data_IF_361225880938
#
_entry.id   IF_361225880938
#
_cell.length_a   1.000
_cell.length_b   1.000
_cell.length_c   1.000
_cell.angle_alpha   90.00
_cell.angle_beta   90.00
_cell.angle_gamma   90.00
#
_symmetry.space_group_name_H-M   'P 1'
#
loop_
_entity.id
_entity.type
_entity.pdbx_description
1 polymer ?
#
# COMPACT_ATOMS: atom_id res chain seq x y z
N UNK A 1 1.90 11.90 16.20
CA UNK A 1 0.80 10.85 16.49
C UNK A 1 -0.42 10.19 17.71
N UNK A 2 -0.17 11.11 18.53
CA UNK A 2 -1.65 10.50 19.23
C UNK A 2 -2.95 11.13 18.60
N UNK A 3 -3.04 11.58 17.72
CA UNK A 3 -4.38 12.13 17.31
C UNK A 3 -4.47 11.57 15.87
N UNK A 4 -3.46 10.99 15.20
CA UNK A 4 -3.65 9.67 14.02
C UNK A 4 -4.25 8.16 14.85
N UNK A 5 -3.29 7.75 15.91
CA UNK A 5 -4.15 6.71 17.01
C UNK A 5 -5.49 6.87 16.99
N UNK A 6 -6.03 7.68 17.34
CA UNK A 6 -7.64 7.83 17.77
C UNK A 6 -7.91 7.56 16.87
N UNK A 7 -7.45 8.45 15.52
CA UNK A 7 -8.41 8.50 14.07
C UNK A 7 -8.81 7.25 14.04
N UNK A 8 -8.05 6.26 13.66
CA UNK A 8 -7.69 4.82 13.52
C UNK A 8 -8.75 4.05 14.74
N UNK A 9 -8.66 4.29 16.04
CA UNK A 9 -9.37 3.89 16.69
C UNK A 9 -10.63 4.03 16.80
N UNK A 10 -10.88 5.44 16.51
CA UNK A 10 -12.71 5.77 16.04
C UNK A 10 -12.66 4.94 15.27
N UNK A 11 -12.20 4.71 14.02
CA UNK A 11 -12.34 4.45 12.76
C UNK A 11 -12.99 3.17 12.91
N UNK A 12 -11.79 2.21 13.20
CA UNK A 12 -12.10 0.59 14.31
C UNK A 12 -13.35 0.88 14.97
N UNK A 13 -13.34 1.28 15.66
CA UNK A 13 -15.03 1.64 16.93
C UNK A 13 -16.00 2.10 16.23
N UNK A 14 -16.37 2.49 15.08
CA UNK A 14 -17.37 3.13 14.35
C UNK A 14 -17.51 1.42 13.66
N UNK A 15 -16.63 0.89 12.99
CA UNK A 15 -17.32 -0.66 12.46
C UNK A 15 -17.94 -1.86 13.32
N UNK A 16 -17.89 -1.67 14.96
CA UNK A 16 -18.68 -1.93 15.46
C UNK A 16 -19.94 -2.10 15.26
N UNK A 17 -20.69 -1.00 15.18
CA UNK A 17 -22.18 -0.62 15.30
C UNK A 17 -22.87 -0.75 14.17
N UNK A 18 -23.11 -2.02 13.34
CA UNK A 18 -23.51 -2.25 12.49
C UNK A 18 -24.05 -3.91 11.92
N UNK A 19 -25.55 -3.96 13.42
CA UNK A 19 -26.35 -4.77 13.23
C UNK A 19 -26.55 -5.46 11.73
N UNK A 20 -26.26 -5.40 10.59
CA UNK A 20 -26.87 -5.55 9.65
C UNK A 20 -25.39 -5.70 8.42
N UNK A 21 -24.09 -5.67 8.70
CA UNK A 21 -23.51 -6.10 8.11
C UNK A 21 -23.16 -7.29 7.89
N UNK A 22 -23.35 -8.26 7.12
CA UNK A 22 -23.02 -9.43 6.86
C UNK A 22 -21.44 -9.70 7.39
N UNK A 23 -21.04 -10.91 8.45
CA UNK A 23 -19.95 -10.87 9.15
C UNK A 23 -18.65 -10.96 8.17
N UNK A 24 -18.05 -10.09 8.59
CA UNK A 24 -16.93 -9.77 7.85
C UNK A 24 -15.82 -10.64 8.24
N UNK A 25 -14.16 -10.90 7.67
CA UNK A 25 -13.15 -12.03 8.17
C UNK A 25 -12.41 -11.26 7.89
N UNK A 26 -11.53 -11.61 9.13
CA UNK A 26 -10.51 -10.98 9.48
C UNK A 26 -9.44 -12.08 8.46
N UNK A 27 -8.51 -11.61 7.83
CA UNK A 27 -7.44 -12.41 7.23
C UNK A 27 -5.68 -11.39 7.40
N UNK A 28 -5.20 -12.34 6.74
CA UNK A 28 -3.76 -12.12 7.05
C UNK A 28 -3.15 -11.89 5.17
N UNK A 29 -2.31 -10.68 4.92
CA UNK A 29 -2.12 -10.67 3.39
C UNK A 29 -0.43 -10.51 3.68
N UNK A 30 0.21 -11.27 2.62
CA UNK A 30 1.51 -10.81 2.00
C UNK A 30 1.82 -10.93 0.65
N UNK A 31 3.28 -10.52 0.16
CA UNK A 31 3.28 -10.39 -1.70
C UNK A 31 4.19 -9.90 -1.48
N UNK A 32 4.69 -9.37 -2.73
CA UNK A 32 5.69 -8.19 -3.31
C UNK A 32 5.14 -6.91 -4.16
N UNK A 33 6.04 -6.78 -3.99
CA UNK A 33 5.94 -5.21 -4.25
C UNK A 33 7.06 -5.24 -5.68
N UNK A 34 7.17 -4.63 -7.06
CA UNK A 34 7.27 -4.48 -8.08
C UNK A 34 7.37 -3.02 -8.57
N UNK A 35 8.14 -2.02 -7.44
CA UNK A 35 8.47 -0.86 -7.78
C UNK A 35 9.75 0.02 -8.23
N UNK A 36 9.26 1.14 -9.27
CA UNK A 36 10.43 2.04 -9.45
C UNK A 36 10.29 3.26 -9.20
N UNK A 37 11.05 4.27 -9.20
CA UNK A 37 11.01 5.33 -8.97
C UNK A 37 11.11 5.99 -10.15
N UNK A 38 10.14 6.55 -10.02
CA UNK A 38 9.94 7.88 -11.32
C UNK A 38 11.24 9.35 -10.90
N UNK A 39 11.95 9.65 -11.83
CA UNK A 39 12.69 10.83 -11.50
C UNK A 39 13.15 11.54 -12.60
N UNK A 40 12.81 13.06 -12.90
CA UNK A 40 13.20 13.45 -13.71
C UNK A 40 14.26 13.06 -14.47
N UNK A 41 15.29 12.43 -15.67
CA UNK A 41 15.61 12.14 -16.75
C UNK A 41 16.83 10.74 -16.33
N UNK A 42 16.25 10.06 -14.99
CA UNK A 42 17.02 8.88 -14.12
C UNK A 42 16.07 7.73 -14.54
N UNK A 43 16.41 6.98 -15.00
CA UNK A 43 15.87 5.37 -15.28
C UNK A 43 16.78 4.88 -13.69
N UNK A 44 15.61 4.51 -12.90
CA UNK A 44 16.10 3.48 -11.71
C UNK A 44 15.28 2.37 -12.67
N UNK A 45 16.07 0.91 -11.83
CA UNK A 45 15.62 -0.02 -11.74
C UNK A 45 14.56 -0.68 -11.01
N UNK A 46 13.88 -1.84 -11.13
CA UNK A 46 12.67 -1.88 -10.43
C UNK A 46 13.29 -2.92 -9.51
N UNK A 47 12.96 -2.51 -8.42
CA UNK A 47 13.11 -2.93 -7.30
C UNK A 47 12.45 -3.96 -6.36
N UNK A 48 12.31 -5.76 -6.13
CA UNK A 48 11.40 -6.76 -5.75
C UNK A 48 11.44 -6.11 -4.26
N UNK A 49 10.22 -6.33 -3.60
CA UNK A 49 9.88 -5.26 -2.11
C UNK A 49 9.04 -6.41 -1.38
N UNK A 50 9.15 -6.61 -0.46
CA UNK A 50 8.05 -7.24 0.20
C UNK A 50 6.97 -6.51 1.23
N UNK A 51 5.51 -6.62 1.13
CA UNK A 51 4.70 -6.43 2.15
C UNK A 51 3.70 -7.23 3.19
N UNK A 52 3.43 -7.58 4.32
CA UNK A 52 2.71 -8.02 4.70
C UNK A 52 1.86 -7.14 6.01
N UNK A 53 0.63 -7.98 5.87
CA UNK A 53 -0.03 -7.08 6.80
C UNK A 53 -1.52 -7.53 7.04
N UNK A 54 -3.02 -7.05 7.60
CA UNK A 54 -3.98 -7.80 8.65
C UNK A 54 -5.14 -6.67 7.61
N UNK A 55 -5.90 -7.75 7.27
CA UNK A 55 -7.01 -7.40 6.44
C UNK A 55 -8.34 -7.62 7.08
N UNK A 56 -9.47 -6.97 6.95
CA UNK A 56 -10.65 -7.54 7.50
C UNK A 56 -11.97 -6.64 6.05
N UNK A 57 -12.19 -7.97 5.91
CA UNK A 57 -13.36 -7.67 4.23
C UNK A 57 -14.51 -7.85 4.60
N UNK A 58 -15.21 -6.84 4.37
CA UNK A 58 -16.75 -6.56 4.61
C UNK A 58 -17.68 -6.51 3.78
N UNK A 59 -18.45 -7.62 3.25
CA UNK A 59 -19.43 -7.76 1.95
C UNK A 59 -20.66 -7.00 2.26
N UNK A 60 -20.68 -6.11 1.13
CA UNK A 60 -21.94 -5.17 0.73
C UNK A 60 -22.83 -5.86 -0.22
N UNK A 61 -24.02 -5.24 -0.62
CA UNK A 61 -24.53 -5.92 -1.24
C UNK A 61 -24.65 -5.95 -2.69
N UNK A 62 -24.88 -6.18 -3.86
CA UNK A 62 -24.63 -5.65 -5.14
C UNK A 62 -23.29 -6.07 -5.66
N UNK A 63 -22.49 -6.94 -5.22
CA UNK A 63 -21.09 -7.80 -5.55
C UNK A 63 -20.13 -6.98 -4.76
N UNK A 64 -20.32 -5.87 -4.15
CA UNK A 64 -19.58 -4.84 -3.57
C UNK A 64 -18.69 -5.34 -2.18
N UNK A 65 -17.27 -4.78 -2.31
CA UNK A 65 -16.64 -5.25 -0.77
C UNK A 65 -15.84 -4.24 -0.22
N UNK A 66 -15.90 -4.03 0.61
CA UNK A 66 -14.86 -3.14 1.42
C UNK A 66 -13.76 -3.74 2.14
N UNK A 67 -12.62 -3.51 1.99
CA UNK A 67 -11.35 -3.89 2.46
C UNK A 67 -10.37 -3.58 3.39
N UNK A 68 -10.81 -2.92 4.60
CA UNK A 68 -9.11 -2.23 5.59
C UNK A 68 -8.50 -3.14 5.52
N UNK A 69 -7.36 -2.39 5.27
CA UNK A 69 -5.99 -3.52 5.23
C UNK A 69 -5.01 -2.40 5.86
N UNK A 70 -4.52 -3.18 7.11
CA UNK A 70 -2.91 -2.46 7.84
C UNK A 70 -1.85 -2.85 7.23
N UNK A 71 -1.10 -2.54 6.24
CA UNK A 71 0.14 -3.33 6.03
C UNK A 71 1.54 -2.80 6.71
N UNK A 72 3.00 -3.54 6.43
CA UNK A 72 3.82 -2.70 6.74
C UNK A 72 4.41 -3.27 5.62
N UNK A 73 4.77 -2.42 4.37
CA UNK A 73 5.09 -2.25 2.93
C UNK A 73 6.66 -1.52 3.32
N UNK A 74 7.47 -2.42 2.45
CA UNK A 74 8.34 -2.31 1.97
C UNK A 74 8.65 -1.77 0.54
N UNK A 75 9.17 -0.66 0.23
CA UNK A 75 9.54 0.49 -1.02
C UNK A 75 10.84 0.20 -0.98
N UNK A 76 11.38 0.50 -2.48
CA UNK A 76 12.32 0.96 -2.08
C UNK A 76 13.21 1.04 -3.82
N UNK A 77 14.40 1.98 -4.07
CA UNK A 77 14.68 2.28 -5.22
C UNK A 77 16.18 1.76 -5.45
N UNK A 78 16.66 1.07 -6.57
CA UNK A 78 17.94 1.36 -6.85
C UNK A 78 18.64 1.98 -7.67
N UNK A 79 19.80 2.98 -7.40
CA UNK A 79 19.53 3.92 -8.49
C UNK A 79 21.52 3.76 -9.08
N UNK A 80 21.25 3.27 -10.17
CA UNK A 80 22.33 2.54 -11.37
C UNK A 80 23.65 4.12 -10.93
N UNK A 81 23.60 4.89 -10.68
CA UNK A 81 25.18 5.56 -10.69
C UNK A 81 25.55 5.59 -9.60
N UNK A 82 25.43 4.74 -8.51
CA UNK A 82 26.62 4.66 -7.21
C UNK A 82 26.29 3.33 -6.38
N UNK A 83 25.92 1.97 -6.92
CA UNK A 83 25.46 0.89 -6.54
C UNK A 83 24.64 1.05 -5.02
N UNK A 84 24.06 2.29 -5.07
CA UNK A 84 23.26 2.83 -3.53
C UNK A 84 21.96 2.51 -3.48
N UNK A 85 21.69 1.38 -2.59
CA UNK A 85 20.40 0.79 -2.47
C UNK A 85 19.56 1.87 -1.15
N UNK A 86 18.58 2.34 -1.59
CA UNK A 86 17.66 2.64 -0.57
C UNK A 86 16.14 2.22 -0.58
N UNK A 87 15.89 1.88 0.79
CA UNK A 87 14.54 1.33 1.12
C UNK A 87 13.80 1.84 2.22
N UNK A 88 12.66 2.08 2.19
CA UNK A 88 11.89 2.20 3.24
C UNK A 88 10.74 1.50 3.92
N UNK A 89 10.88 1.22 5.12
CA UNK A 89 9.49 0.70 5.30
C UNK A 89 8.33 1.48 6.13
N UNK A 90 6.91 1.33 5.21
CA UNK A 90 6.07 2.22 5.40
C UNK A 90 5.44 1.65 6.36
N UNK A 91 4.35 1.99 7.69
CA UNK A 91 2.87 1.45 8.00
C UNK A 91 1.53 2.09 7.30
N UNK A 92 1.06 1.10 6.60
CA UNK A 92 0.38 1.65 5.17
C UNK A 92 -1.14 1.25 6.00
N UNK A 93 -1.86 2.26 5.52
CA UNK A 93 -3.23 1.97 6.03
C UNK A 93 -4.00 2.24 4.70
N UNK A 94 -4.85 0.96 4.35
CA UNK A 94 -5.21 0.82 2.44
C UNK A 94 -6.83 0.76 2.90
N UNK A 95 -8.00 1.06 2.27
CA UNK A 95 -9.11 1.01 2.03
C UNK A 95 -9.35 0.10 0.45
N UNK A 96 -9.38 -0.96 0.52
CA UNK A 96 -10.01 -1.39 -0.65
C UNK A 96 -11.63 -1.45 -1.31
N UNK A 97 -11.80 -0.81 -2.10
CA UNK A 97 -13.02 -0.77 -2.48
C UNK A 97 -13.32 -2.00 -3.86
N UNK A 98 -14.01 -3.10 -3.66
CA UNK A 98 -13.77 -4.23 -4.65
C UNK A 98 -15.38 -4.31 -5.43
N UNK A 99 -15.43 -4.67 -6.48
CA UNK A 99 -16.83 -4.95 -7.42
C UNK A 99 -16.35 -6.18 -8.05
N UNK A 100 -17.12 -6.98 -7.53
CA UNK A 100 -16.74 -8.46 -8.73
C UNK A 100 -18.15 -9.30 -8.51
N UNK A 101 -18.07 -10.51 -9.51
CA UNK A 101 -19.29 -11.00 -9.85
C UNK A 101 -19.13 -12.72 -9.08
N UNK A 102 -19.83 -12.95 -8.19
CA UNK A 102 -19.94 -13.95 -7.30
C UNK A 102 -20.32 -15.26 -8.21
N UNK A 103 -19.38 -16.45 -8.42
CA UNK A 103 -19.40 -17.60 -9.27
C UNK A 103 -19.50 -18.78 -8.06
N UNK A 104 -19.80 -19.62 -8.50
CA UNK A 104 -19.92 -21.14 -7.83
C UNK A 104 -18.64 -21.64 -7.09
N UNK A 105 -17.60 -21.37 -7.49
CA UNK A 105 -16.01 -22.00 -7.33
C UNK A 105 -14.68 -20.57 -6.98
N UNK A 106 -15.61 -19.00 -7.68
CA UNK A 106 -14.55 -18.40 -7.47
C UNK A 106 -15.07 -16.89 -7.78
N UNK A 107 -14.70 -15.81 -7.39
CA UNK A 107 -14.80 -14.34 -7.71
C UNK A 107 -13.98 -13.46 -8.46
N UNK A 108 -14.33 -13.12 -9.07
CA UNK A 108 -13.33 -12.58 -10.15
C UNK A 108 -13.63 -11.02 -9.78
N UNK A 109 -12.66 -10.14 -9.47
CA UNK A 109 -12.98 -8.77 -8.79
C UNK A 109 -12.23 -7.79 -9.23
N UNK A 110 -12.49 -6.45 -9.45
CA UNK A 110 -11.84 -5.12 -9.80
C UNK A 110 -11.53 -4.01 -8.44
N UNK A 111 -10.56 -3.42 -8.38
CA UNK A 111 -10.03 -3.23 -7.17
C UNK A 111 -9.74 -1.75 -7.04
N UNK A 112 -10.44 -0.84 -6.52
CA UNK A 112 -9.57 0.36 -6.15
C UNK A 112 -9.34 0.61 -4.97
N UNK A 113 -8.19 1.05 -4.66
CA UNK A 113 -7.03 1.20 -3.23
C UNK A 113 -7.06 2.34 -3.10
N UNK A 114 -7.31 3.20 -2.54
CA UNK A 114 -6.15 4.36 -1.61
C UNK A 114 -5.97 3.59 -0.47
N UNK A 115 -5.01 4.67 -0.38
CA UNK A 115 -3.50 4.26 1.14
C UNK A 115 -2.82 5.58 1.14
N UNK A 116 -2.93 5.49 2.40
CA UNK A 116 -2.40 6.37 3.28
C UNK A 116 -0.94 6.01 4.09
N UNK A 117 0.28 5.94 4.38
CA UNK A 117 1.58 5.54 5.15
C UNK A 117 2.33 6.22 5.47
N UNK A 118 3.18 5.92 6.57
CA UNK A 118 3.56 6.44 7.50
C UNK A 118 5.09 5.71 7.18
N UNK A 119 6.54 6.49 6.96
CA UNK A 119 7.66 6.14 7.49
C UNK A 119 8.13 5.50 8.29
N UNK A 120 8.48 4.14 9.10
CA UNK A 120 8.83 3.95 10.19
C UNK A 120 10.08 3.18 10.59
N UNK A 121 10.58 3.07 9.07
CA UNK A 121 11.89 2.49 8.80
C UNK A 121 12.47 3.10 7.53
N UNK A 122 13.97 3.21 7.46
CA UNK A 122 14.39 3.44 6.39
C UNK A 122 16.28 3.02 6.76
N UNK A 123 16.61 2.25 5.50
CA UNK A 123 17.91 1.46 5.23
C UNK A 123 18.53 2.30 4.19
N UNK A 124 20.01 1.74 3.87
CA UNK A 124 20.67 2.03 3.13
C UNK A 124 21.71 3.60 2.52
N UNK A 125 22.21 4.04 1.68
CA UNK A 125 23.55 5.29 1.52
C UNK A 125 22.76 6.64 2.06
N UNK A 126 21.21 6.40 1.50
CA UNK A 126 20.84 7.88 2.08
C UNK A 126 20.38 8.11 3.00
N UNK A 127 19.84 6.83 4.12
CA UNK A 127 19.47 7.15 5.15
C UNK A 127 19.64 8.11 5.84
N UNK A 128 20.80 9.34 5.73
CA UNK A 128 21.24 10.39 6.66
C UNK A 128 20.49 11.38 5.73
N UNK A 129 20.14 11.37 4.15
CA UNK A 129 19.71 12.61 3.81
C UNK A 129 17.80 12.42 4.45
N UNK A 130 17.60 10.76 3.86
CA UNK A 130 16.21 10.49 4.66
C UNK A 130 15.79 11.74 6.31
N UNK A 131 16.48 11.23 7.40
CA UNK A 131 16.48 11.94 8.18
C UNK A 131 16.49 13.06 8.21
N UNK A 132 17.04 14.21 7.52
CA UNK A 132 16.93 15.75 7.58
C UNK A 132 16.09 15.76 6.22
N UNK A 133 16.04 15.33 5.05
CA UNK A 133 14.68 15.96 4.11
C UNK A 133 13.88 15.08 3.65
N UNK A 134 13.69 14.19 3.81
CA UNK A 134 12.43 12.93 3.76
C UNK A 134 11.53 13.45 4.50
N UNK A 135 10.06 12.84 3.77
CA UNK A 135 8.79 12.79 3.86
C UNK A 135 8.33 12.00 4.28
N UNK A 136 7.80 11.63 5.58
CA UNK A 136 7.89 10.42 6.49
C UNK A 136 6.42 9.97 5.32
N UNK A 137 4.99 10.86 4.84
CA UNK A 137 3.83 11.22 4.77
C UNK A 137 3.86 10.12 3.31
N UNK A 138 3.34 9.13 3.22
CA UNK A 138 2.80 8.50 1.64
C UNK A 138 1.40 8.66 1.39
N UNK A 139 1.00 8.78 0.15
CA UNK A 139 -0.52 8.45 0.11
C UNK A 139 -0.54 7.96 -1.31
N UNK A 140 -1.60 7.04 -1.72
CA UNK A 140 -1.82 6.66 -3.05
C UNK A 140 -2.64 6.53 -3.49
N UNK A 141 -2.96 5.99 -4.57
CA UNK A 141 -4.22 5.06 -4.93
C UNK A 141 -3.47 3.97 -5.90
N UNK A 142 -3.72 2.75 -5.68
CA UNK A 142 -3.63 1.29 -6.48
C UNK A 142 -5.43 1.15 -7.32
N UNK A 143 -5.14 0.57 -7.99
CA UNK A 143 -6.25 -0.05 -9.25
C UNK A 143 -5.44 -1.05 -9.56
N UNK A 144 -6.39 -2.32 -9.72
CA UNK A 144 -5.84 -3.67 -10.23
C UNK A 144 -7.37 -4.46 -10.03
N UNK A 145 -7.09 -5.30 -9.82
CA UNK A 145 -8.16 -6.94 -9.41
C UNK A 145 -7.66 -7.99 -8.99
N UNK A 146 -8.77 -9.34 -8.88
CA UNK A 146 -8.21 -10.33 -7.92
C UNK A 146 -9.09 -11.66 -8.12
N UNK A 147 -9.11 -12.38 -7.57
CA UNK A 147 -9.60 -13.41 -7.62
C UNK A 147 -9.75 -14.08 -6.00
N UNK A 148 -10.95 -13.98 -5.74
CA UNK A 148 -11.39 -14.91 -4.57
C UNK A 148 -11.41 -16.04 -4.97
N UNK A 149 -10.70 -17.20 -4.18
CA UNK A 149 -11.23 -18.53 -4.14
C UNK A 149 -11.23 -19.40 -3.02
N UNK A 150 -12.57 -19.82 -2.26
CA UNK A 150 -12.47 -20.16 -1.15
C UNK A 150 -12.77 -19.06 0.23
N UNK A 151 -11.08 -19.73 0.69
CA UNK A 151 -10.66 -18.25 1.28
C UNK A 151 -9.19 -17.78 1.21
N UNK A 152 -8.65 -17.85 0.07
CA UNK A 152 -7.75 -17.12 -0.52
C UNK A 152 -8.25 -15.92 -1.49
N UNK A 153 -7.39 -14.79 -1.58
CA UNK A 153 -7.61 -14.31 -2.47
C UNK A 153 -6.22 -14.09 -2.97
N UNK A 154 -6.38 -13.58 -4.39
CA UNK A 154 -4.91 -13.21 -4.90
C UNK A 154 -5.34 -11.66 -5.90
N UNK A 155 -4.44 -10.59 -5.59
CA UNK A 155 -4.86 -8.87 -6.35
C UNK A 155 -3.70 -8.74 -6.94
N UNK A 156 -4.19 -8.33 -8.09
CA UNK A 156 -2.75 -7.86 -8.26
C UNK A 156 -3.37 -6.07 -8.31
N UNK A 157 -2.23 -5.35 -8.08
CA UNK A 157 -2.71 -3.68 -8.54
C UNK A 157 -1.60 -3.21 -9.26
N UNK A 158 -1.88 -1.98 -9.68
CA UNK A 158 -0.85 -0.96 -9.87
C UNK A 158 -0.60 0.29 -8.80
N UNK A 159 -0.29 0.43 -8.70
CA UNK A 159 -0.13 1.57 -7.49
C UNK A 159 0.61 2.86 -8.08
N UNK A 160 0.08 4.21 -7.46
CA UNK A 160 0.47 5.50 -7.65
C UNK A 160 0.63 6.52 -6.46
N UNK A 161 1.81 6.12 -6.06
CA UNK A 161 2.29 7.36 -5.00
C UNK A 161 2.14 8.72 -5.28
N UNK A 162 1.20 9.43 -4.93
CA UNK A 162 1.44 10.95 -4.92
C UNK A 162 2.33 12.24 -4.23
N UNK A 163 2.50 11.40 -2.52
CA UNK A 163 3.73 11.65 -1.76
C UNK A 163 5.39 11.78 -2.71
N UNK A 164 5.50 12.61 -2.05
CA UNK A 164 7.18 13.09 -2.69
C UNK A 164 7.81 12.18 -1.73
N UNK A 165 8.71 11.55 -2.33
CA UNK A 165 10.04 11.26 -1.22
C UNK A 165 10.54 11.89 -0.51
N UNK A 166 10.97 13.44 -1.18
CA UNK A 166 11.70 14.26 -0.05
C UNK A 166 10.84 15.92 0.11
N UNK A 167 11.00 16.68 1.00
CA UNK A 167 10.64 17.56 1.27
C UNK A 167 11.06 18.68 -0.07
N UNK A 168 10.23 19.15 -0.60
CA UNK A 168 10.96 20.19 -2.04
C UNK A 168 11.33 21.77 -1.13
N UNK A 169 12.70 21.50 -0.64
CA UNK A 169 13.64 22.88 -0.07
C UNK A 169 13.81 22.93 -1.18
N UNK A 170 14.22 24.84 -1.38
CA UNK A 170 14.63 25.52 -2.56
C UNK A 170 16.09 25.37 -2.89
N UNK A 171 17.19 24.80 -2.20
CA UNK A 171 18.19 24.54 -2.42
C UNK A 171 19.96 23.26 -2.40
N UNK A 172 18.68 22.41 -3.03
CA UNK A 172 19.07 21.11 -3.31
C UNK A 172 18.51 20.51 -4.76
N UNK A 173 19.29 20.97 -6.09
CA UNK A 173 18.86 20.20 -7.36
C UNK A 173 18.71 18.51 -7.03
N UNK A 174 18.58 18.05 -8.01
CA UNK A 174 16.99 17.72 -8.97
C UNK A 174 16.44 16.38 -8.50
N UNK A 175 16.77 16.36 -6.83
CA UNK A 175 15.60 14.93 -6.52
C UNK A 175 14.31 15.46 -6.46
N UNK A 176 13.86 16.70 -5.95
CA UNK A 176 12.85 16.80 -6.19
C UNK A 176 11.61 16.43 -7.32
N UNK A 177 10.34 15.32 -6.53
CA UNK A 177 9.49 14.74 -7.18
C UNK A 177 9.49 13.52 -7.48
N UNK A 178 10.35 12.48 -6.96
CA UNK A 178 11.01 11.44 -7.09
C UNK A 178 9.54 10.79 -6.19
N UNK A 179 8.53 9.49 -6.96
CA UNK A 179 7.48 9.13 -6.75
C UNK A 179 7.56 7.61 -7.18
N UNK A 180 7.06 7.28 -6.13
CA UNK A 180 6.99 5.55 -6.12
C UNK A 180 5.93 5.23 -6.98
N UNK A 181 5.84 3.84 -8.09
CA UNK A 181 5.10 3.58 -8.75
C UNK A 181 5.45 2.17 -9.16
N UNK A 182 4.38 0.86 -9.15
CA UNK A 182 4.77 -0.26 -9.44
C UNK A 182 3.69 -1.38 -8.70
N UNK A 183 4.12 -2.35 -9.15
CA UNK A 183 2.85 -3.13 -9.32
C UNK A 183 3.25 -3.78 -7.98
N UNK A 184 1.66 -4.41 -7.39
CA UNK A 184 1.73 -5.23 -6.06
C UNK A 184 1.21 -6.42 -6.42
N UNK A 185 1.92 -7.49 -6.22
CA UNK A 185 1.19 -8.67 -6.06
C UNK A 185 0.96 -9.37 -4.62
N UNK A 186 -0.54 -9.46 -3.84
CA UNK A 186 -0.61 -9.85 -2.81
C UNK A 186 -1.59 -11.46 -2.35
N UNK A 187 -0.98 -12.42 -1.61
CA UNK A 187 -1.96 -13.35 -1.93
C UNK A 187 -2.57 -13.58 0.36
N UNK A 188 -3.88 -13.08 -0.07
CA UNK A 188 -4.52 -13.16 1.61
C UNK A 188 -5.40 -14.34 1.98
N UNK A 189 -5.26 -14.65 3.19
CA UNK A 189 -6.06 -16.12 3.68
C UNK A 189 -7.16 -14.99 4.49
N UNK A 190 -8.73 -15.78 4.82
CA UNK A 190 -9.59 -14.93 5.32
C UNK A 190 -9.91 -16.02 6.21
N UNK A 191 -10.11 -16.15 7.69
CA UNK A 191 -10.62 -16.79 8.38
C UNK A 191 -12.36 -16.95 8.58
#
# INVERSE_FOLDING_TARGET
MKKFIAAAALFLMSLSFGDKLSAGNFGILGGANFCTTSMAGIKSESMTQWHAGLSYKMNLPLGFHIQPTLLYNVKGSDFNLSETDFTVGYLEFMASVQWGIDLILFRPFLDVSPYVGYGVNHEGDLSVAWKEFGNPLGYGVGVGGGLDIWRFQLVARYNWDFGQIFKPDQSVSPVIGARFRGVTLSLAYFF
#
